data_IF_115653253586
#
_entry.id   IF_115653253586
#
_cell.length_a   1.000
_cell.length_b   1.000
_cell.length_c   1.000
_cell.angle_alpha   90.00
_cell.angle_beta   90.00
_cell.angle_gamma   90.00
#
_symmetry.space_group_name_H-M   'P 1'
#
loop_
_entity.id
_entity.type
_entity.pdbx_description
1 polymer ?
#
# COMPACT_ATOMS: atom_id res chain seq x y z
N UNK A 1 6.35 9.19 -7.61
CA UNK A 1 7.37 9.00 -6.37
C UNK A 1 7.77 7.32 -6.92
N UNK A 2 9.31 7.23 -6.38
CA UNK A 2 9.73 5.72 -6.38
C UNK A 2 10.81 5.42 -5.18
N UNK A 3 10.64 4.41 -4.69
CA UNK A 3 10.74 3.64 -3.39
C UNK A 3 11.37 2.28 -3.89
N UNK A 4 13.34 1.94 -3.68
CA UNK A 4 12.69 0.60 -3.57
C UNK A 4 12.96 -0.30 -1.84
N UNK A 5 12.16 -0.94 -1.71
CA UNK A 5 12.36 -1.95 -0.44
C UNK A 5 12.33 -3.14 -0.78
N UNK A 6 13.10 -4.11 0.35
CA UNK A 6 13.07 -4.88 1.46
C UNK A 6 11.91 -5.91 1.19
N UNK A 7 11.34 -7.48 0.60
CA UNK A 7 10.48 -8.05 0.97
C UNK A 7 10.64 -9.20 1.48
N UNK A 8 11.47 -9.80 2.12
CA UNK A 8 11.64 -11.28 2.10
C UNK A 8 13.09 -11.52 1.74
N UNK A 9 14.08 -11.00 1.78
CA UNK A 9 15.08 -10.49 1.25
C UNK A 9 15.46 -9.86 -0.06
N UNK A 10 14.44 -10.02 -1.08
CA UNK A 10 14.09 -9.87 -2.72
C UNK A 10 13.89 -8.41 -2.42
N UNK A 11 14.88 -7.75 -3.45
CA UNK A 11 14.99 -6.17 -3.67
C UNK A 11 13.33 -6.23 -4.48
N UNK A 12 12.31 -5.27 -3.72
CA UNK A 12 10.83 -4.70 -4.52
C UNK A 12 11.31 -3.54 -5.09
N UNK A 13 10.96 -2.89 -6.13
CA UNK A 13 11.03 -1.57 -6.70
C UNK A 13 9.45 -1.08 -6.76
N UNK A 14 8.68 -0.41 -6.09
CA UNK A 14 8.06 0.49 -6.04
C UNK A 14 7.46 2.20 -6.47
N UNK A 15 6.67 1.72 -7.21
CA UNK A 15 6.32 3.50 -8.01
C UNK A 15 4.96 3.80 -7.67
N UNK A 16 4.50 5.37 -7.22
CA UNK A 16 3.34 5.96 -7.05
C UNK A 16 3.61 6.65 -8.66
N UNK A 17 2.47 6.88 -9.34
CA UNK A 17 2.29 7.21 -10.24
C UNK A 17 0.60 7.94 -10.46
N UNK A 18 0.57 8.98 -10.84
CA UNK A 18 -1.43 9.16 -11.20
C UNK A 18 -2.26 7.88 -11.85
N UNK A 19 -1.40 7.06 -12.55
CA UNK A 19 -2.05 5.78 -13.03
C UNK A 19 -2.45 4.82 -12.40
N UNK A 20 -1.57 4.42 -10.97
CA UNK A 20 -2.05 3.86 -10.13
C UNK A 20 -3.47 3.75 -9.97
N UNK A 21 -4.29 4.14 -9.24
CA UNK A 21 -5.43 3.95 -8.91
C UNK A 21 -6.79 3.45 -9.99
N UNK A 22 -6.29 3.74 -11.71
CA UNK A 22 -6.78 3.34 -12.80
C UNK A 22 -6.30 1.94 -12.82
N UNK A 23 -5.21 1.39 -12.43
CA UNK A 23 -4.33 0.12 -12.29
C UNK A 23 -5.05 -0.79 -11.37
N UNK A 24 -4.84 0.06 -9.86
CA UNK A 24 -5.70 -1.01 -9.29
C UNK A 24 -6.89 -1.23 -9.01
N UNK A 25 -7.81 -0.54 -9.76
CA UNK A 25 -9.26 -0.66 -10.07
C UNK A 25 -9.28 -1.41 -11.53
N UNK A 26 -8.60 -1.54 -12.22
CA UNK A 26 -8.54 -2.81 -13.48
C UNK A 26 -8.34 -4.09 -13.39
N UNK A 27 -7.26 -4.10 -12.29
CA UNK A 27 -6.80 -5.46 -11.18
C UNK A 27 -7.84 -6.25 -10.59
N UNK A 28 -8.10 -5.71 -9.56
CA UNK A 28 -9.14 -6.26 -7.89
C UNK A 28 -10.57 -5.18 -8.21
N UNK A 29 -10.95 -4.47 -9.23
CA UNK A 29 -12.66 -3.89 -9.57
C UNK A 29 -13.27 -3.43 -8.83
N UNK A 30 -11.89 -2.85 -7.15
CA UNK A 30 -12.22 -1.83 -6.24
C UNK A 30 -11.87 -0.77 -6.50
N UNK A 31 -12.25 0.73 -5.75
CA UNK A 31 -11.89 1.79 -5.62
C UNK A 31 -10.45 2.03 -5.00
N UNK A 32 -9.58 2.26 -5.75
CA UNK A 32 -8.05 2.12 -4.39
C UNK A 32 -8.30 3.69 -3.62
N UNK A 33 -8.82 4.79 -3.44
CA UNK A 33 -8.99 5.63 -2.68
C UNK A 33 -10.48 5.10 -1.66
N UNK A 34 -11.06 4.53 -2.08
CA UNK A 34 -12.24 3.72 -0.86
C UNK A 34 -11.23 2.75 0.08
N UNK A 35 -10.73 2.21 -0.69
CA UNK A 35 -9.95 1.23 -0.01
C UNK A 35 -8.47 1.84 0.96
N UNK A 36 -7.73 2.99 0.24
CA UNK A 36 -6.77 3.49 0.99
C UNK A 36 -7.34 4.66 2.57
N UNK A 37 -8.81 4.53 2.45
CA UNK A 37 -9.29 5.36 3.43
C UNK A 37 -9.90 4.36 4.54
N UNK A 38 -10.23 2.82 3.96
CA UNK A 38 -10.26 1.93 5.06
C UNK A 38 -8.98 1.43 5.48
N UNK A 39 -8.01 1.66 4.73
CA UNK A 39 -6.16 1.69 5.39
C UNK A 39 -6.38 2.82 6.38
N UNK A 40 -7.13 4.26 6.22
CA UNK A 40 -6.66 5.46 6.83
C UNK A 40 -6.62 5.52 8.26
N UNK A 41 -8.35 5.14 8.12
CA UNK A 41 -8.69 4.51 9.33
C UNK A 41 -8.64 4.18 10.85
N UNK A 42 -7.48 2.72 9.78
CA UNK A 42 -6.86 2.13 10.88
C UNK A 42 -5.94 2.99 11.60
N UNK A 43 -4.85 3.42 10.68
CA UNK A 43 -3.54 4.23 11.31
C UNK A 43 -4.47 5.49 11.35
N UNK A 44 -5.77 5.81 12.13
CA UNK A 44 -5.89 7.15 12.07
C UNK A 44 -6.88 7.52 13.25
N UNK A 45 -6.74 6.50 14.41
CA UNK A 45 -6.94 6.30 15.50
C UNK A 45 -6.16 7.32 16.56
N UNK A 46 -5.11 8.76 16.13
CA UNK A 46 -4.97 9.50 16.66
C UNK A 46 -5.14 10.75 15.86
N UNK A 47 -6.09 11.96 16.36
CA UNK A 47 -7.00 13.14 15.76
C UNK A 47 -5.47 13.75 15.48
N UNK A 48 -5.21 13.81 14.60
CA UNK A 48 -4.75 15.24 13.54
C UNK A 48 -3.37 14.77 12.22
N UNK A 49 -3.85 14.69 11.38
CA UNK A 49 -2.79 15.07 10.27
C UNK A 49 -1.83 14.93 9.78
N UNK A 50 -0.87 13.73 10.54
CA UNK A 50 0.10 13.39 10.34
C UNK A 50 -0.21 11.75 10.04
N UNK A 51 0.09 10.75 9.38
CA UNK A 51 -0.29 9.46 9.37
C UNK A 51 1.17 9.17 10.51
N UNK A 52 1.02 8.56 11.37
CA UNK A 52 1.62 7.92 11.95
C UNK A 52 1.57 6.36 12.42
N UNK A 53 2.57 5.70 11.44
CA UNK A 53 2.61 4.37 11.10
C UNK A 53 2.76 3.86 12.80
N UNK A 54 3.53 4.32 13.85
CA UNK A 54 3.85 3.96 14.79
C UNK A 54 2.67 3.74 15.90
N UNK A 55 1.57 4.15 15.60
CA UNK A 55 0.02 4.03 16.68
C UNK A 55 -0.91 2.96 16.19
N UNK A 56 -0.26 2.53 15.21
CA UNK A 56 -1.30 0.68 14.61
C UNK A 56 -0.61 0.26 15.85
N UNK A 57 -1.94 -0.20 16.36
CA UNK A 57 -2.26 -1.85 17.25
C UNK A 57 -2.52 -2.64 16.27
N UNK A 58 -1.77 -3.79 16.82
CA UNK A 58 -2.24 -5.35 15.78
C UNK A 58 -3.70 -5.79 16.32
N UNK A 59 -4.34 -5.13 17.26
CA UNK A 59 -5.88 -5.10 17.50
C UNK A 59 -7.06 -4.43 16.68
N UNK A 60 -6.12 -3.57 16.16
CA UNK A 60 -6.83 -2.72 14.61
C UNK A 60 -6.99 -3.41 13.67
N UNK A 61 -5.55 -4.07 13.34
CA UNK A 61 -5.47 -4.58 12.51
C UNK A 61 -6.16 -5.89 12.09
N UNK A 62 -6.67 -6.76 13.13
CA UNK A 62 -7.89 -7.90 13.19
C UNK A 62 -9.20 -7.82 12.67
N UNK A 63 -9.46 -6.69 12.22
CA UNK A 63 -10.86 -6.13 11.74
C UNK A 63 -10.58 -5.76 10.59
N UNK A 64 -9.57 -5.51 9.95
CA UNK A 64 -9.32 -4.93 8.58
C UNK A 64 -9.10 -5.94 7.50
N UNK A 65 -9.24 -5.76 6.19
CA UNK A 65 -9.31 -6.27 5.38
C UNK A 65 -7.63 -6.63 4.62
N UNK A 66 -6.40 -6.97 5.62
CA UNK A 66 -5.12 -7.03 4.93
C UNK A 66 -5.07 -7.60 3.31
N UNK A 67 -6.13 -8.00 2.77
CA UNK A 67 -5.85 -7.88 1.06
C UNK A 67 -5.92 -6.73 0.45
N UNK A 68 -6.12 -5.63 0.89
CA UNK A 68 -6.05 -4.51 0.30
C UNK A 68 -4.67 -3.67 1.03
N UNK A 69 -3.50 -4.47 1.62
CA UNK A 69 -2.53 -4.14 1.67
C UNK A 69 -1.68 -4.58 0.22
N UNK A 70 -2.00 -6.25 0.38
CA UNK A 70 -1.20 -6.97 -0.21
C UNK A 70 -1.78 -6.34 -2.14
N UNK A 71 -2.65 -6.13 -2.34
CA UNK A 71 -2.77 -5.63 -3.64
C UNK A 71 -2.54 -3.74 -3.87
N UNK A 72 -2.60 -3.05 -2.97
CA UNK A 72 -2.02 -1.85 -2.68
C UNK A 72 -0.28 -2.08 -3.27
N UNK A 73 0.76 -2.58 -2.55
CA UNK A 73 2.14 -2.97 -2.52
C UNK A 73 1.64 -4.11 -4.24
N UNK A 74 1.80 -4.95 -4.23
CA UNK A 74 1.28 -5.63 -5.61
C UNK A 74 1.06 -4.48 -6.81
N UNK A 75 -0.17 -3.30 -6.60
CA UNK A 75 0.01 -2.43 -7.69
C UNK A 75 1.34 -1.67 -7.55
N UNK A 76 1.58 -0.80 -6.46
CA UNK A 76 2.87 0.01 -7.02
C UNK A 76 3.89 -0.62 -7.34
N UNK A 77 4.27 -2.51 -6.90
CA UNK A 77 5.13 -2.69 -7.27
C UNK A 77 5.42 -3.29 -9.21
N UNK A 78 4.05 -4.07 -9.56
CA UNK A 78 3.68 -3.68 -11.09
C UNK A 78 3.71 -2.67 -11.88
N UNK A 79 3.56 -1.60 -10.92
CA UNK A 79 3.80 0.10 -11.52
C UNK A 79 5.06 0.08 -12.19
N UNK A 80 5.73 -0.36 -11.29
CA UNK A 80 7.71 -0.40 -11.17
C UNK A 80 7.96 -1.32 -12.47
N UNK A 81 7.52 -2.66 -12.01
CA UNK A 81 7.94 -3.07 -13.27
C UNK A 81 6.61 -3.91 -13.70
N UNK A 82 6.87 -4.12 -15.19
CA UNK A 82 5.94 -4.51 -15.68
C UNK A 82 5.29 -6.37 -15.88
N UNK A 83 7.03 -6.49 -15.76
CA UNK A 83 7.18 -8.24 -15.75
C UNK A 83 6.77 -9.25 -14.67
N UNK A 84 6.06 -8.15 -13.31
CA UNK A 84 5.77 -8.73 -12.22
C UNK A 84 4.53 -9.59 -12.60
N UNK A 85 4.54 -10.99 -12.15
CA UNK A 85 3.34 -11.63 -12.40
C UNK A 85 2.05 -10.94 -11.25
N UNK A 86 0.67 -12.24 -11.98
CA UNK A 86 -0.48 -11.72 -11.10
C UNK A 86 -0.29 -11.62 -9.88
N UNK A 87 -1.18 -11.23 -9.04
CA UNK A 87 -1.10 -10.88 -7.57
C UNK A 87 -0.60 -11.72 -6.81
N UNK A 88 -1.68 -13.46 -6.60
CA UNK A 88 -1.50 -14.53 -6.21
C UNK A 88 0.03 -15.13 -6.80
N UNK A 89 0.36 -15.39 -7.93
CA UNK A 89 1.56 -15.49 -8.37
C UNK A 89 3.06 -15.28 -7.91
N UNK A 90 2.63 -13.89 -7.66
CA UNK A 90 4.09 -12.63 -6.85
C UNK A 90 3.63 -12.85 -5.74
N UNK A 91 2.93 -13.23 -4.76
CA UNK A 91 2.63 -13.56 -3.28
C UNK A 91 3.36 -14.60 -3.33
N UNK A 92 3.04 -16.02 -4.09
CA UNK A 92 3.70 -17.47 -3.80
C UNK A 92 4.90 -16.98 -3.94
N UNK A 93 5.54 -16.26 -4.62
CA UNK A 93 7.15 -15.77 -4.73
C UNK A 93 7.67 -15.41 -3.05
N UNK A 94 7.14 -15.11 -2.24
CA UNK A 94 7.76 -14.83 -0.93
C UNK A 94 7.31 -15.71 0.57
N UNK A 95 8.35 -16.21 1.18
CA UNK A 95 8.11 -16.94 2.23
C UNK A 95 7.51 -16.32 3.05
N UNK A 96 7.75 -15.02 3.53
CA UNK A 96 7.54 -14.36 4.25
C UNK A 96 6.37 -12.98 3.83
N UNK A 97 5.66 -12.27 4.17
CA UNK A 97 5.06 -11.11 3.67
C UNK A 97 4.89 -9.97 4.97
N UNK A 98 6.34 -9.53 5.71
CA UNK A 98 6.19 -8.37 6.59
C UNK A 98 5.12 -7.56 6.37
N UNK A 99 4.00 -7.60 6.42
CA UNK A 99 3.13 -6.40 6.16
C UNK A 99 3.54 -4.41 6.49
N UNK A 100 3.74 -5.17 8.56
CA UNK A 100 3.79 -4.47 9.53
C UNK A 100 5.24 -3.32 9.12
N UNK A 101 6.54 -4.00 8.47
CA UNK A 101 7.72 -3.55 8.08
C UNK A 101 7.54 -2.53 6.82
N UNK A 102 6.78 -3.54 5.42
CA UNK A 102 6.62 -2.62 4.61
C UNK A 102 5.69 -1.49 4.35
N UNK A 103 4.61 -1.64 5.40
CA UNK A 103 3.89 -0.39 5.50
C UNK A 103 4.67 0.66 5.85
N UNK A 104 5.59 0.60 6.93
CA UNK A 104 6.47 1.60 7.78
C UNK A 104 7.17 2.26 6.70
N UNK A 105 7.83 1.55 5.70
CA UNK A 105 8.40 1.78 4.38
C UNK A 105 7.82 2.42 3.24
N UNK A 106 6.44 2.15 2.66
CA UNK A 106 5.81 2.63 1.88
C UNK A 106 4.24 3.72 2.09
N UNK A 107 4.76 4.15 3.33
CA UNK A 107 4.26 5.33 3.75
C UNK A 107 4.02 6.48 3.11
N UNK A 108 5.24 7.21 2.70
CA UNK A 108 5.03 8.27 2.53
C UNK A 108 4.67 8.39 0.66
N UNK A 109 4.82 6.79 -0.23
CA UNK A 109 4.53 6.65 -1.67
C UNK A 109 2.52 6.85 -1.65
N UNK A 110 2.40 6.30 0.30
CA UNK A 110 0.47 6.23 0.11
C UNK A 110 0.11 7.53 0.13
N UNK A 111 1.04 8.54 1.28
CA UNK A 111 0.52 9.70 1.38
C UNK A 111 0.84 10.97 -0.01
N UNK A 112 1.50 10.62 -0.80
CA UNK A 112 1.59 11.33 -1.62
C UNK A 112 0.54 10.63 -3.09
N UNK A 113 -0.27 9.52 -2.95
CA UNK A 113 -1.19 9.55 -4.02
C UNK A 113 -2.67 9.99 -3.52
N UNK A 114 -2.60 10.71 -2.35
CA UNK A 114 -3.83 10.93 -1.79
C UNK A 114 -3.87 12.31 -2.36
N UNK A 115 -5.02 12.67 -3.01
CA UNK A 115 -5.57 14.03 -3.57
C UNK A 115 -5.47 14.92 -2.67
N UNK A 116 -4.29 15.56 -2.15
CA UNK A 116 -3.83 16.79 -1.10
C UNK A 116 -5.21 17.90 -1.25
N UNK A 117 -5.95 18.17 -0.66
CA UNK A 117 -6.92 18.95 -0.69
C UNK A 117 -5.83 20.43 -0.75
N UNK A 118 -5.64 21.26 -1.89
CA UNK A 118 -5.02 22.42 -1.73
C UNK A 118 -5.46 23.32 -0.66
N UNK A 119 -4.75 23.55 0.60
CA UNK A 119 -5.16 24.30 1.64
C UNK A 119 -5.14 25.84 0.44
N UNK A 120 -6.74 26.50 0.51
CA UNK A 120 -6.55 27.59 -0.01
C UNK A 120 -6.11 28.54 1.59
#
# INVERSE_FOLDING_TARGET
MEKTIYIDEKQVKLKSTAALPKRYKAQFGRDYFADLMKVAKVFGKGTKRNFGIQDISFASLDHMDMEVFYDIIWTMAKTADRTIPDPLEWLDGFEVFPLNEIMGEVKDLLTDTMPTSKKK
#
